data_IF_449959778783
#
_entry.id   IF_449959778783
#
_cell.length_a   1.000
_cell.length_b   1.000
_cell.length_c   1.000
_cell.angle_alpha   90.00
_cell.angle_beta   90.00
_cell.angle_gamma   90.00
#
_symmetry.space_group_name_H-M   'P 1'
#
loop_
_entity.id
_entity.type
_entity.pdbx_description
1 polymer ?
#
# COMPACT_ATOMS: atom_id res chain seq x y z
N UNK A 1 -13.12 -8.55 -15.64
CA UNK A 1 -13.60 -7.45 -14.65
C UNK A 1 -12.86 -7.82 -13.43
N UNK A 2 -13.36 -8.34 -12.43
CA UNK A 2 -12.67 -8.90 -11.14
C UNK A 2 -11.26 -8.44 -11.28
N UNK A 3 -10.32 -9.61 -12.65
CA UNK A 3 -9.36 -9.87 -13.07
C UNK A 3 -8.33 -8.89 -12.96
N UNK A 4 -8.43 -7.21 -13.28
CA UNK A 4 -7.29 -6.03 -13.51
C UNK A 4 -7.44 -5.85 -12.00
N UNK A 5 -8.10 -5.66 -11.25
CA UNK A 5 -7.90 -5.33 -9.80
C UNK A 5 -6.73 -6.17 -9.09
N UNK A 6 -7.26 -7.47 -9.03
CA UNK A 6 -6.14 -8.41 -8.36
C UNK A 6 -4.68 -8.51 -9.26
N UNK A 7 -4.99 -8.50 -11.09
CA UNK A 7 -3.64 -8.54 -11.28
C UNK A 7 -2.86 -7.33 -11.06
N UNK A 8 -3.08 -5.94 -11.48
CA UNK A 8 -2.68 -4.99 -10.40
C UNK A 8 -2.29 -4.96 -9.00
N UNK A 9 -2.67 -5.29 -8.35
CA UNK A 9 -2.55 -5.60 -6.81
C UNK A 9 -1.33 -6.70 -6.84
N UNK A 10 -1.44 -7.57 -7.34
CA UNK A 10 -0.25 -8.88 -7.84
C UNK A 10 1.03 -8.14 -8.02
N UNK A 11 1.29 -7.40 -9.51
CA UNK A 11 2.27 -6.69 -9.61
C UNK A 11 2.85 -5.83 -8.82
N UNK A 12 2.01 -4.87 -8.20
CA UNK A 12 2.55 -4.48 -6.68
C UNK A 12 3.07 -4.73 -6.22
N UNK A 13 2.23 -6.14 -5.62
CA UNK A 13 2.98 -7.06 -4.11
C UNK A 13 4.31 -7.81 -4.50
N UNK A 14 4.38 -7.99 -5.51
CA UNK A 14 5.77 -8.54 -6.34
C UNK A 14 7.15 -7.73 -6.40
N UNK A 15 6.26 -6.33 -6.91
CA UNK A 15 7.80 -5.29 -7.24
C UNK A 15 7.73 -4.68 -5.84
N UNK A 16 7.16 -4.70 -4.89
CA UNK A 16 6.93 -4.43 -3.51
C UNK A 16 8.24 -5.43 -2.14
N UNK A 17 7.38 -6.70 -2.89
CA UNK A 17 8.03 -7.84 -2.20
C UNK A 17 10.34 -7.53 -3.25
N UNK A 18 10.02 -7.66 -4.01
CA UNK A 18 11.26 -7.68 -4.84
C UNK A 18 12.11 -6.65 -4.97
N UNK A 19 11.14 -4.73 -4.26
CA UNK A 19 12.60 -4.19 -4.13
C UNK A 19 12.81 -4.03 -2.68
N UNK A 20 12.03 -4.98 -1.56
CA UNK A 20 12.37 -4.53 -0.45
C UNK A 20 13.48 -5.76 -0.20
N UNK A 21 13.11 -7.03 -1.10
CA UNK A 21 14.55 -7.99 -0.63
C UNK A 21 15.48 -7.46 -1.18
N UNK A 22 15.34 -6.73 -2.25
CA UNK A 22 16.80 -6.31 -2.90
C UNK A 22 17.69 -4.94 -1.96
N UNK A 23 16.57 -4.37 -1.24
CA UNK A 23 17.32 -3.01 -0.75
C UNK A 23 17.10 -3.25 1.19
N UNK A 24 16.92 -4.64 1.51
CA UNK A 24 16.60 -4.75 3.02
C UNK A 24 18.01 -4.22 3.89
N UNK A 25 18.92 -4.49 3.32
CA UNK A 25 20.47 -4.14 4.18
C UNK A 25 20.31 -2.62 3.62
N UNK A 26 20.12 -1.84 3.35
CA UNK A 26 19.91 -0.27 3.56
C UNK A 26 18.42 0.46 4.01
N UNK A 27 17.62 -0.43 4.61
CA UNK A 27 16.48 -0.12 4.46
C UNK A 27 16.57 -0.14 6.40
N UNK A 28 14.86 1.00 6.68
CA UNK A 28 14.27 1.06 7.91
C UNK A 28 13.28 0.49 8.33
N UNK A 29 13.52 -0.67 9.46
CA UNK A 29 11.78 -0.74 10.24
C UNK A 29 11.34 0.06 10.64
N UNK A 30 9.59 0.82 9.74
CA UNK A 30 8.90 1.81 10.31
C UNK A 30 8.23 1.06 11.31
N UNK A 31 7.82 1.43 12.76
CA UNK A 31 6.80 0.69 13.42
C UNK A 31 5.13 1.89 13.64
N UNK A 32 5.38 2.75 13.05
CA UNK A 32 4.25 3.97 12.62
C UNK A 32 3.52 4.02 11.73
N UNK A 33 3.24 5.07 11.33
CA UNK A 33 2.80 5.22 10.05
C UNK A 33 3.81 6.76 9.56
N UNK A 34 3.41 7.67 8.58
CA UNK A 34 4.41 8.44 8.12
C UNK A 34 4.32 9.39 9.53
N UNK A 35 5.87 10.09 9.39
CA UNK A 35 6.28 10.88 10.87
C UNK A 35 6.09 9.86 11.75
N UNK A 36 6.23 8.64 11.95
CA UNK A 36 6.13 7.88 13.07
C UNK A 36 5.23 8.06 14.07
N UNK A 37 3.70 8.18 13.72
CA UNK A 37 3.03 8.44 14.13
C UNK A 37 2.40 7.20 14.83
N UNK A 38 1.26 6.97 16.13
CA UNK A 38 0.56 5.91 16.29
C UNK A 38 2.04 4.49 16.44
N UNK A 39 3.09 4.32 16.16
CA UNK A 39 3.87 3.24 16.90
C UNK A 39 3.60 2.56 18.04
N UNK A 40 3.48 1.48 18.30
CA UNK A 40 3.03 -0.05 18.63
C UNK A 40 2.26 -0.29 18.61
N UNK A 41 0.88 0.37 18.01
CA UNK A 41 -0.02 0.47 17.40
C UNK A 41 -0.28 -0.44 16.11
N UNK A 42 0.17 -1.68 15.97
CA UNK A 42 0.36 -2.32 14.60
C UNK A 42 -0.72 -2.97 14.54
N UNK A 43 -1.84 -3.42 15.24
CA UNK A 43 -3.13 -3.76 15.20
C UNK A 43 -3.76 -2.80 14.92
N UNK A 44 -3.57 -1.86 15.30
CA UNK A 44 -5.00 -0.83 13.93
C UNK A 44 -4.67 -0.49 12.60
N UNK A 45 -3.11 -0.92 12.25
CA UNK A 45 -2.70 -0.78 10.92
C UNK A 45 -3.43 -1.96 10.41
N UNK A 46 -3.48 -3.15 10.66
CA UNK A 46 -3.74 -4.55 10.20
C UNK A 46 -5.18 -3.94 10.17
N UNK A 47 -5.92 -3.85 11.40
CA UNK A 47 -7.47 -3.26 11.51
C UNK A 47 -7.67 -2.46 9.76
N UNK A 48 -7.14 -1.44 9.61
CA UNK A 48 -7.17 -0.50 8.66
C UNK A 48 -7.10 -1.43 7.09
N UNK A 49 -5.87 -1.77 7.34
CA UNK A 49 -6.06 -2.80 6.25
C UNK A 49 -6.81 -3.81 5.70
N UNK A 50 -7.53 -4.66 6.46
CA UNK A 50 -8.39 -5.79 6.08
C UNK A 50 -9.99 -5.12 6.39
N UNK A 51 -9.82 -3.73 6.61
CA UNK A 51 -11.29 -2.13 6.32
C UNK A 51 -11.05 -2.66 4.39
N UNK A 52 -10.02 -1.41 4.24
CA UNK A 52 -9.85 -1.25 2.90
C UNK A 52 -9.97 -2.34 2.10
N UNK A 53 -9.36 -3.76 2.23
CA UNK A 53 -9.28 -4.69 1.39
C UNK A 53 -10.73 -5.48 1.58
N UNK A 54 -11.48 -5.16 1.85
CA UNK A 54 -13.38 -5.92 1.95
C UNK A 54 -13.91 -4.75 1.43
N UNK A 55 -13.76 -3.26 1.57
CA UNK A 55 -14.21 -2.35 0.84
C UNK A 55 -13.65 -2.24 -0.70
N UNK A 56 -12.96 -2.75 -1.29
CA UNK A 56 -12.38 -2.99 -2.75
C UNK A 56 -12.71 -4.18 -3.01
N UNK A 57 -13.22 -5.38 -2.13
CA UNK A 57 -13.94 -6.21 -2.79
C UNK A 57 -15.05 -5.93 -3.01
N UNK A 58 -15.87 -5.20 -2.34
CA UNK A 58 -16.97 -4.98 -2.52
C UNK A 58 -17.52 -4.44 -3.20
N UNK A 59 -16.72 -3.25 -3.74
CA UNK A 59 -16.87 -1.87 -4.37
C UNK A 59 -16.33 -2.51 -6.64
N UNK A 60 -15.74 -3.89 -6.23
CA UNK A 60 -15.68 -4.60 -7.72
C UNK A 60 -16.33 -4.24 -8.61
N UNK A 61 -17.48 -3.40 -9.02
CA UNK A 61 -18.21 -3.60 -10.30
C UNK A 61 -18.30 -1.71 -10.59
N UNK A 62 -17.73 -1.08 -9.71
CA UNK A 62 -16.89 0.67 -10.49
C UNK A 62 -15.76 0.12 -11.34
N UNK A 63 -16.30 -0.34 -12.72
CA UNK A 63 -15.11 -0.39 -13.77
C UNK A 63 -14.20 1.07 -13.89
N UNK A 64 -15.16 1.97 -13.34
CA UNK A 64 -14.32 3.31 -13.47
C UNK A 64 -12.96 3.62 -12.33
N UNK A 65 -12.64 2.97 -11.38
CA UNK A 65 -11.83 3.26 -10.55
C UNK A 65 -11.20 1.80 -9.86
N UNK A 66 -10.95 0.65 -11.00
CA UNK A 66 -10.50 -0.68 -11.49
C UNK A 66 -9.00 0.12 -10.83
N UNK A 67 -8.32 0.98 -11.63
CA UNK A 67 -7.21 1.13 -11.63
C UNK A 67 -6.80 1.62 -10.57
N UNK A 68 -7.20 3.07 -9.90
CA UNK A 68 -6.53 3.33 -8.62
C UNK A 68 -6.82 2.06 -7.50
N UNK A 69 -8.11 1.07 -7.48
CA UNK A 69 -8.63 0.12 -6.72
C UNK A 69 -6.88 -0.91 -6.52
N UNK A 70 -6.81 -1.50 -7.63
CA UNK A 70 -5.99 -2.22 -8.14
C UNK A 70 -4.66 -1.63 -7.05
N UNK A 71 -3.92 -0.69 -7.45
CA UNK A 71 -2.51 0.50 -6.98
C UNK A 71 -3.34 0.46 -5.20
N UNK A 72 -4.37 1.03 -4.65
CA UNK A 72 -4.72 0.63 -3.27
C UNK A 72 -4.43 -0.61 -2.58
N UNK A 73 -5.23 -1.63 -3.03
CA UNK A 73 -4.97 -3.44 -2.71
C UNK A 73 -4.09 -3.74 -2.88
N UNK A 74 -3.03 -3.74 -3.65
CA UNK A 74 -1.70 -4.00 -3.83
C UNK A 74 -0.33 -3.33 -2.43
N UNK A 75 -0.71 -2.00 -2.78
CA UNK A 75 -0.06 -0.97 -1.47
C UNK A 75 -0.56 -1.19 -0.10
N UNK A 76 -1.63 -1.38 0.13
CA UNK A 76 -2.36 -2.21 1.19
C UNK A 76 -1.60 -3.79 1.45
N UNK A 77 -2.34 -4.28 0.79
CA UNK A 77 -1.55 -5.93 1.19
C UNK A 77 -0.04 -5.95 1.09
N UNK A 78 0.81 -5.31 0.21
CA UNK A 78 2.30 -5.04 0.66
C UNK A 78 2.68 -4.76 1.87
N UNK A 79 2.26 -3.54 2.67
CA UNK A 79 2.19 -3.09 3.86
C UNK A 79 1.92 -4.01 5.18
N UNK A 80 0.76 -4.80 4.59
CA UNK A 80 -0.10 -5.58 5.77
C UNK A 80 0.59 -7.18 5.97
N UNK A 81 1.37 -7.14 4.77
CA UNK A 81 2.85 -8.45 4.66
C UNK A 81 3.97 -8.18 5.78
N UNK A 82 4.21 -7.21 5.82
CA UNK A 82 5.52 -6.29 6.41
C UNK A 82 4.92 -6.27 7.90
N UNK A 83 4.12 -5.72 8.32
CA UNK A 83 3.41 -5.65 9.55
C UNK A 83 2.94 -6.90 10.32
N UNK A 84 2.47 -8.10 9.50
CA UNK A 84 2.26 -9.42 10.21
C UNK A 84 4.23 -10.25 10.48
N UNK A 85 4.61 -9.52 9.44
CA UNK A 85 6.50 -10.73 9.28
C UNK A 85 7.29 -9.77 10.53
N UNK A 86 7.08 -8.24 10.72
CA UNK A 86 8.37 -8.00 10.99
C UNK A 86 7.70 -6.78 11.90
N UNK A 87 6.50 -6.61 12.60
CA UNK A 87 5.68 -5.77 13.51
C UNK A 87 5.97 -4.16 13.04
N UNK A 88 6.20 -4.33 11.92
CA UNK A 88 6.27 -2.90 10.91
C UNK A 88 6.95 -3.08 9.62
N UNK A 89 7.08 -1.86 9.20
CA UNK A 89 6.84 -1.78 7.25
C UNK A 89 8.21 -1.23 6.88
N UNK A 90 8.80 -2.07 5.78
CA UNK A 90 10.39 -1.95 5.79
C UNK A 90 10.20 -0.68 4.35
N UNK A 91 10.93 0.35 5.29
CA UNK A 91 10.97 1.86 4.15
C UNK A 91 12.59 1.68 3.90
N UNK A 92 13.13 2.00 2.37
CA UNK A 92 14.20 1.94 2.12
C UNK A 92 14.51 3.08 0.84
N UNK A 93 13.36 3.88 0.72
CA UNK A 93 13.46 5.31 -0.65
C UNK A 93 13.35 5.92 0.78
N UNK A 94 14.51 6.96 0.43
CA UNK A 94 15.32 8.01 1.70
C UNK A 94 15.29 9.01 0.87
N UNK A 95 14.43 10.20 1.11
CA UNK A 95 14.75 11.98 0.47
C UNK A 95 14.41 12.39 1.73
N UNK A 96 15.89 13.41 1.82
CA UNK A 96 15.59 14.47 2.82
C UNK A 96 14.70 15.51 3.58
N UNK A 97 13.29 15.73 2.70
CA UNK A 97 12.74 16.49 3.03
C UNK A 97 11.30 15.53 3.39
N UNK A 98 11.19 14.69 2.78
CA UNK A 98 10.01 13.78 3.10
C UNK A 98 10.54 12.05 4.37
N UNK A 99 9.15 11.90 5.05
CA UNK A 99 9.13 10.73 5.59
C UNK A 99 9.85 9.41 4.73
N UNK A 100 10.59 8.49 5.18
CA UNK A 100 10.93 7.45 4.22
C UNK A 100 9.74 6.44 3.72
N UNK A 101 10.15 5.92 2.53
CA UNK A 101 8.61 5.05 2.34
C UNK A 101 8.90 3.93 1.39
N UNK A 102 7.72 3.42 1.01
CA UNK A 102 8.51 2.02 -0.17
C UNK A 102 7.52 1.68 -1.36
N UNK A 103 7.44 1.43 -2.13
CA UNK A 103 6.63 0.72 -3.51
C UNK A 103 5.21 1.15 -2.61
N UNK A 104 4.95 0.22 -1.75
CA UNK A 104 3.79 -0.11 -1.33
C UNK A 104 3.17 1.46 -0.58
N UNK A 105 3.99 2.42 -0.45
CA UNK A 105 3.64 3.75 -0.03
C UNK A 105 3.26 4.37 -0.85
N UNK A 106 3.90 4.16 -2.30
CA UNK A 106 3.73 5.21 -3.78
C UNK A 106 2.87 4.58 -4.49
N UNK A 107 2.68 3.39 -4.09
CA UNK A 107 1.40 2.53 -4.94
C UNK A 107 0.22 3.05 -4.07
N UNK A 108 -0.12 3.14 -2.62
CA UNK A 108 -1.29 3.72 -2.24
C UNK A 108 -1.53 5.07 -2.29
N UNK A 109 -0.47 6.08 -3.09
CA UNK A 109 -0.47 7.64 -2.77
C UNK A 109 -1.25 7.92 -4.52
N UNK A 110 -0.73 6.53 -5.46
CA UNK A 110 -0.72 6.69 -7.27
C UNK A 110 -2.36 6.20 -6.98
N UNK A 111 -2.71 5.08 -6.34
CA UNK A 111 -4.52 4.85 -6.12
C UNK A 111 -5.22 5.62 -5.98
N UNK A 112 -5.05 6.47 -4.72
CA UNK A 112 -6.13 7.53 -4.09
C UNK A 112 -5.88 8.37 -4.86
N UNK A 113 -4.71 9.48 -6.26
CA UNK A 113 -5.03 10.24 -6.42
C UNK A 113 -5.60 9.75 -7.92
N UNK A 114 -5.89 8.13 -8.55
CA UNK A 114 -6.30 8.02 -9.62
C UNK A 114 -8.08 7.81 -9.16
N UNK A 115 -8.27 7.48 -8.48
CA UNK A 115 -9.38 7.64 -7.65
C UNK A 115 -10.12 9.20 -7.36
N UNK A 116 -9.46 9.46 -7.02
CA UNK A 116 -10.07 11.12 -6.84
C UNK A 116 -10.16 11.91 -7.91
N UNK A 117 -9.03 11.19 -8.69
CA UNK A 117 -9.03 12.26 -10.18
C UNK A 117 -10.09 11.66 -11.35
N UNK A 118 -10.67 10.57 -11.12
CA UNK A 118 -11.72 9.73 -11.86
C UNK A 118 -13.14 10.58 -11.34
N UNK A 119 -13.21 10.47 -9.67
CA UNK A 119 -14.37 11.49 -9.23
C UNK A 119 -14.56 12.67 -9.46
N UNK A 120 -13.65 13.35 -9.79
CA UNK A 120 -13.67 14.74 -10.45
C UNK A 120 -14.23 15.19 -11.96
N UNK A 121 -13.81 14.34 -12.34
CA UNK A 121 -14.34 13.51 -14.06
C UNK A 121 -15.45 13.44 -14.29
N UNK A 122 -16.32 12.94 -13.37
CA UNK A 122 -17.27 12.31 -13.93
C UNK A 122 -18.77 13.95 -13.34
#
# INVERSE_FOLDING_TARGET
MVSKVFLIAFLVIIIDRITKFIFFESSSINKGAAFSILQGYTWLFILAAVIVTIIIIMSRNEKQYQLGMGFLLGGTIGNLIDRLVYSGVIDFIKISIIPSFNVADFSNVLGALLIIYKMYKE
#
